data_IF_687678079578
#
_entry.id   IF_687678079578
#
_cell.length_a   1.000
_cell.length_b   1.000
_cell.length_c   1.000
_cell.angle_alpha   90.00
_cell.angle_beta   90.00
_cell.angle_gamma   90.00
#
_symmetry.space_group_name_H-M   'P 1'
#
loop_
_entity.id
_entity.type
_entity.pdbx_description
1 polymer ?
#
# COMPACT_ATOMS: atom_id res chain seq x y z
N UNK A 1 -6.48 -10.19 8.98
CA UNK A 1 -6.43 -11.40 8.84
C UNK A 1 -7.58 -12.14 9.13
N UNK A 2 -8.11 -12.38 9.25
CA UNK A 2 -9.60 -13.15 9.40
C UNK A 2 -10.57 -13.25 7.76
N UNK A 3 -10.27 -12.65 7.19
CA UNK A 3 -10.94 -12.28 5.97
C UNK A 3 -10.30 -12.98 4.75
N UNK A 4 -8.63 -13.28 4.95
CA UNK A 4 -8.05 -13.75 3.99
C UNK A 4 -8.48 -14.57 3.03
N UNK A 5 -8.88 -16.00 4.00
CA UNK A 5 -9.09 -17.26 3.57
C UNK A 5 -10.51 -17.27 2.42
N UNK A 6 -11.40 -16.46 2.94
CA UNK A 6 -12.99 -16.56 2.08
C UNK A 6 -12.40 -15.63 0.90
N UNK A 7 -11.72 -14.05 1.25
CA UNK A 7 -12.03 -12.97 0.11
C UNK A 7 -11.02 -13.22 -1.05
N UNK A 8 -9.82 -13.81 -0.54
CA UNK A 8 -8.74 -13.93 -1.24
C UNK A 8 -8.76 -15.99 -1.69
N UNK A 9 -8.01 -16.47 -0.64
CA UNK A 9 -7.24 -17.70 -0.98
C UNK A 9 -9.32 -18.99 -1.20
N UNK A 10 -10.10 -18.86 -1.57
CA UNK A 10 -11.44 -19.41 -1.94
C UNK A 10 -11.77 -18.96 -2.72
N UNK A 11 -10.80 -18.41 -3.78
CA UNK A 11 -11.83 -17.43 -5.07
C UNK A 11 -11.41 -18.07 -6.26
N UNK A 12 -12.08 -18.84 -6.39
CA UNK A 12 -12.01 -19.98 -7.97
C UNK A 12 -11.29 -18.97 -9.25
N UNK A 13 -10.20 -19.55 -9.64
CA UNK A 13 -9.54 -19.26 -10.94
C UNK A 13 -8.80 -17.75 -10.58
N UNK A 14 -8.66 -17.54 -9.11
CA UNK A 14 -7.33 -16.34 -8.72
C UNK A 14 -6.34 -16.76 -9.01
N UNK A 15 -5.11 -15.88 -9.31
CA UNK A 15 -4.23 -16.01 -9.84
C UNK A 15 -3.38 -14.93 -9.60
N UNK A 16 -3.62 -13.64 -9.30
CA UNK A 16 -2.99 -13.18 -9.09
C UNK A 16 -3.39 -12.51 -7.52
N UNK A 17 -2.70 -11.93 -6.72
CA UNK A 17 -3.09 -11.03 -5.18
C UNK A 17 -2.13 -9.54 -5.50
N UNK A 18 -2.60 -8.60 -5.38
CA UNK A 18 -2.18 -7.59 -5.03
C UNK A 18 -2.32 -6.94 -3.63
N UNK A 19 -1.72 -7.16 -2.66
CA UNK A 19 -1.77 -6.35 -1.54
C UNK A 19 -1.88 -4.69 -1.10
N UNK A 20 -2.81 -4.04 -0.97
CA UNK A 20 -2.83 -2.52 -1.10
C UNK A 20 -3.14 -2.43 0.14
N UNK A 21 -3.10 -2.18 1.13
CA UNK A 21 -3.63 -2.09 2.56
C UNK A 21 -2.41 -1.49 3.68
N UNK A 22 -2.72 -1.30 4.70
CA UNK A 22 -2.21 -0.82 6.27
C UNK A 22 -2.53 0.60 6.36
N UNK A 23 -2.87 1.92 5.60
CA UNK A 23 -3.03 3.19 5.80
C UNK A 23 -4.03 3.51 6.80
N UNK A 24 -4.88 2.57 6.95
CA UNK A 24 -6.06 2.69 8.16
C UNK A 24 -5.43 2.10 9.31
N UNK A 25 -4.43 1.29 9.59
CA UNK A 25 -3.71 0.68 10.94
C UNK A 25 -2.90 1.75 11.07
N UNK A 26 -2.22 2.25 10.05
CA UNK A 26 -0.95 3.28 10.67
C UNK A 26 -1.61 4.76 10.48
N UNK A 27 -3.26 4.94 10.30
CA UNK A 27 -4.09 6.28 11.10
C UNK A 27 -4.44 6.14 12.25
N UNK A 28 -4.97 4.97 12.66
CA UNK A 28 -5.18 4.64 14.09
C UNK A 28 -4.34 4.31 15.17
N UNK A 29 -3.11 3.83 15.08
CA UNK A 29 -1.97 3.44 15.86
C UNK A 29 -1.60 5.23 16.59
N UNK A 30 -1.32 4.39 18.24
CA UNK A 30 -1.12 5.64 18.91
C UNK A 30 1.08 5.41 17.93
N UNK A 31 1.28 7.10 18.47
CA UNK A 31 3.19 7.06 17.90
C UNK A 31 3.80 6.21 18.94
N UNK A 32 3.44 6.18 20.37
CA UNK A 32 4.21 5.11 20.94
C UNK A 32 4.39 3.38 20.69
N UNK A 33 2.81 3.08 19.47
CA UNK A 33 2.50 1.71 19.26
C UNK A 33 3.26 1.66 17.45
N UNK A 34 3.71 2.73 17.25
CA UNK A 34 4.14 3.03 15.97
C UNK A 34 5.38 1.67 15.89
N UNK A 35 6.40 1.51 16.11
CA UNK A 35 7.61 0.61 15.97
C UNK A 35 7.46 -0.73 15.50
N UNK A 36 5.59 -0.90 16.75
CA UNK A 36 5.06 -2.50 16.63
C UNK A 36 4.46 -2.51 15.51
N UNK A 37 3.69 -1.37 15.00
CA UNK A 37 2.64 -1.92 14.37
C UNK A 37 4.05 -2.19 12.64
N UNK A 38 4.54 -1.35 12.51
CA UNK A 38 5.36 -1.83 11.58
C UNK A 38 6.25 -3.23 11.56
N UNK A 39 6.33 -3.27 12.59
CA UNK A 39 7.13 -5.25 12.28
C UNK A 39 5.65 -6.18 12.08
N UNK A 40 4.39 -5.66 12.71
CA UNK A 40 3.44 -6.61 12.53
C UNK A 40 2.71 -6.26 11.12
N UNK A 41 2.94 -5.12 10.56
CA UNK A 41 2.27 -5.03 8.97
C UNK A 41 3.42 -6.05 8.03
N UNK A 42 4.40 -5.99 8.27
CA UNK A 42 5.63 -6.27 7.27
C UNK A 42 5.31 -8.37 7.88
N UNK A 43 5.19 -8.60 8.76
CA UNK A 43 4.76 -9.83 9.12
C UNK A 43 3.30 -10.01 8.57
N UNK A 44 2.13 -9.49 8.70
CA UNK A 44 0.75 -9.62 7.91
C UNK A 44 1.23 -9.97 6.61
N UNK A 45 2.33 -9.14 5.67
CA UNK A 45 2.34 -9.16 4.21
C UNK A 45 3.18 -10.40 4.44
N UNK A 46 4.33 -10.57 4.69
CA UNK A 46 5.00 -11.88 4.39
C UNK A 46 3.98 -12.90 5.00
N UNK A 47 2.56 -13.38 5.08
CA UNK A 47 2.27 -14.11 5.38
C UNK A 47 1.10 -14.34 4.19
N UNK A 48 0.59 -13.19 3.79
CA UNK A 48 -0.33 -12.71 3.24
C UNK A 48 0.54 -13.61 1.08
N UNK A 49 1.56 -13.43 1.01
CA UNK A 49 2.15 -13.53 0.01
C UNK A 49 2.80 -14.90 -0.19
N UNK A 50 3.54 -15.64 1.34
CA UNK A 50 3.49 -16.80 1.42
C UNK A 50 2.25 -17.82 1.32
N UNK A 51 1.45 -17.42 1.55
CA UNK A 51 0.04 -18.47 1.82
C UNK A 51 -0.54 -17.98 0.02
N UNK A 52 -0.83 -17.12 -0.04
CA UNK A 52 -0.82 -16.93 -1.74
C UNK A 52 -0.51 -17.59 -2.84
N UNK A 53 0.99 -17.94 -2.46
CA UNK A 53 2.35 -18.58 -3.09
C UNK A 53 1.52 -19.69 -3.07
N UNK A 54 1.89 -20.48 -1.89
CA UNK A 54 1.16 -21.99 -1.37
C UNK A 54 0.13 -22.18 -2.42
N UNK A 55 -0.56 -21.41 -2.63
CA UNK A 55 -1.85 -21.69 -3.55
C UNK A 55 -1.64 -21.17 -5.17
N UNK A 56 -0.52 -21.38 -5.68
CA UNK A 56 -0.04 -20.79 -6.81
C UNK A 56 -0.18 -19.78 -7.39
N UNK A 57 -0.80 -18.56 -6.55
CA UNK A 57 -0.62 -17.62 -7.37
C UNK A 57 0.28 -16.85 -7.05
N UNK A 58 0.66 -15.32 -7.71
CA UNK A 58 1.60 -14.56 -7.77
C UNK A 58 1.02 -13.31 -6.94
N UNK A 59 1.91 -12.60 -6.18
CA UNK A 59 1.63 -11.89 -5.38
C UNK A 59 2.53 -10.71 -5.35
N UNK A 60 2.18 -9.98 -5.36
CA UNK A 60 2.66 -8.23 -5.86
C UNK A 60 2.35 -7.43 -4.37
N UNK A 61 3.42 -6.82 -4.06
CA UNK A 61 2.72 -5.41 -3.13
C UNK A 61 2.78 -4.48 -3.62
N UNK A 62 1.85 -3.39 -2.96
CA UNK A 62 1.55 -2.17 -3.64
C UNK A 62 2.25 -1.36 -2.32
N UNK A 63 3.03 0.35 -2.69
CA UNK A 63 3.39 0.81 -1.40
C UNK A 63 2.11 1.74 -1.14
N UNK A 64 2.23 2.15 0.18
CA UNK A 64 1.06 2.68 0.80
C UNK A 64 0.97 4.24 0.19
N UNK A 65 0.61 5.03 -0.36
CA UNK A 65 0.27 6.57 -0.85
C UNK A 65 0.80 7.66 0.32
N UNK A 66 0.85 8.95 0.01
CA UNK A 66 1.20 9.67 1.23
C UNK A 66 -0.22 10.13 1.67
N UNK A 67 -0.11 10.43 2.95
CA UNK A 67 -1.28 11.35 3.81
C UNK A 67 -0.72 12.52 4.59
N UNK A 68 0.32 12.93 4.52
CA UNK A 68 0.52 14.58 4.75
C UNK A 68 -0.94 15.75 4.38
N UNK A 69 -1.03 15.94 5.57
CA UNK A 69 -2.12 17.11 5.85
C UNK A 69 -3.63 16.35 6.24
N UNK A 70 -3.47 14.60 6.21
CA UNK A 70 -4.34 14.20 6.75
C UNK A 70 -4.42 14.20 8.45
N UNK A 71 -5.35 13.60 9.09
CA UNK A 71 -5.38 13.82 10.74
C UNK A 71 -5.01 12.71 10.86
N UNK A 72 -4.54 11.48 10.04
CA UNK A 72 -3.87 10.26 10.02
C UNK A 72 -1.99 10.53 10.25
N UNK A 73 -1.19 12.01 9.97
CA UNK A 73 -0.39 11.99 9.78
C UNK A 73 -0.01 12.39 11.04
N UNK A 74 1.22 11.96 11.57
CA UNK A 74 2.43 12.26 12.83
C UNK A 74 3.35 11.78 12.29
N UNK A 75 4.95 12.46 12.80
CA UNK A 75 6.50 12.10 11.84
C UNK A 75 6.34 10.14 12.34
N UNK A 76 5.78 10.09 13.67
CA UNK A 76 5.55 8.56 14.18
C UNK A 76 4.92 7.17 13.11
N UNK A 77 3.98 8.22 12.51
CA UNK A 77 3.23 7.34 11.06
C UNK A 77 3.87 7.07 10.15
N UNK A 78 3.66 8.61 9.68
CA UNK A 78 4.99 8.42 8.67
C UNK A 78 5.97 8.08 8.64
N UNK A 79 6.82 7.56 9.76
CA UNK A 79 8.02 6.76 9.65
C UNK A 79 7.48 5.33 9.67
N UNK A 80 6.23 4.63 9.95
CA UNK A 80 5.71 3.36 9.81
C UNK A 80 5.58 3.29 8.29
N UNK A 81 4.75 4.13 7.15
CA UNK A 81 4.75 4.38 6.06
C UNK A 81 5.97 4.05 5.04
N UNK A 82 7.24 5.13 5.61
CA UNK A 82 8.19 4.85 4.98
C UNK A 82 8.94 3.62 4.83
N UNK A 83 9.37 3.02 6.36
CA UNK A 83 9.65 1.91 6.26
C UNK A 83 9.05 0.83 5.44
N UNK A 84 7.92 0.84 5.50
CA UNK A 84 6.80 -0.19 5.04
C UNK A 84 7.25 -0.51 3.67
N UNK A 85 6.55 1.12 3.08
CA UNK A 85 7.04 1.09 1.58
C UNK A 85 8.85 0.56 1.47
N UNK A 86 9.52 0.92 1.76
CA UNK A 86 11.24 0.51 1.59
C UNK A 86 11.08 -0.75 1.57
N UNK A 87 10.21 -1.79 2.39
CA UNK A 87 10.28 -3.12 3.01
C UNK A 87 9.47 -3.50 1.55
N UNK A 88 8.64 -2.81 0.79
CA UNK A 88 7.85 -3.48 -0.34
C UNK A 88 9.02 -3.38 -1.42
N UNK A 89 9.63 -2.58 -1.69
CA UNK A 89 10.53 -1.78 -2.70
C UNK A 89 11.80 -2.62 -2.44
N UNK A 90 12.03 -3.77 -1.41
CA UNK A 90 13.95 -4.37 -1.22
C UNK A 90 13.56 -5.11 -1.01
N UNK A 91 11.93 -6.33 -0.61
CA UNK A 91 12.09 -7.63 -0.17
C UNK A 91 12.19 -8.54 -1.46
N UNK A 92 11.71 -10.03 -1.06
CA UNK A 92 12.20 -11.03 -2.44
C UNK A 92 11.37 -11.84 -2.24
N UNK A 93 9.92 -11.51 -1.49
CA UNK A 93 8.98 -12.22 -1.03
C UNK A 93 7.65 -12.24 -1.80
N UNK A 94 7.14 -10.70 -2.71
CA UNK A 94 6.42 -10.67 -3.53
C UNK A 94 7.49 -11.04 -4.52
N UNK A 95 6.25 -11.17 -5.65
CA UNK A 95 6.96 -11.55 -7.28
C UNK A 95 7.26 -10.16 -8.05
N UNK A 96 6.96 -8.64 -7.24
CA UNK A 96 6.91 -7.18 -7.80
C UNK A 96 6.36 -6.65 -6.85
N UNK A 97 6.77 -5.05 -7.36
CA UNK A 97 6.20 -4.28 -6.38
C UNK A 97 5.70 -3.07 -7.86
N UNK A 98 4.18 -3.02 -6.88
CA UNK A 98 3.44 -1.75 -7.61
C UNK A 98 3.82 -0.08 -6.89
N UNK A 99 4.27 0.70 -7.28
CA UNK A 99 4.90 1.68 -6.63
C UNK A 99 4.09 2.74 -6.65
N UNK A 100 2.44 2.73 -5.72
CA UNK A 100 2.02 3.74 -6.04
C UNK A 100 2.46 5.13 -4.85
N UNK A 101 2.96 5.12 -4.26
CA UNK A 101 3.52 6.17 -3.63
C UNK A 101 4.59 6.62 -4.38
N UNK A 102 4.96 6.23 -5.12
CA UNK A 102 6.51 6.95 -6.07
C UNK A 102 5.67 7.76 -7.12
N UNK A 103 4.08 6.88 -7.79
CA UNK A 103 3.25 7.46 -9.07
C UNK A 103 2.70 8.71 -8.12
N UNK A 104 2.35 9.07 -6.99
CA UNK A 104 1.34 10.91 -6.69
C UNK A 104 2.24 11.40 -5.70
N UNK A 105 2.94 10.53 -4.69
CA UNK A 105 3.87 11.74 -4.21
C UNK A 105 4.41 12.73 -4.78
N UNK A 106 4.19 13.79 -4.36
CA UNK A 106 4.87 15.48 -4.68
C UNK A 106 6.63 14.87 -4.42
N UNK A 107 7.57 15.35 -5.11
CA UNK A 107 8.84 15.07 -5.49
C UNK A 107 9.77 16.21 -4.34
N UNK A 108 9.03 16.78 -3.58
CA UNK A 108 10.08 17.88 -3.02
C UNK A 108 9.35 17.22 -1.73
N UNK A 109 7.86 17.29 -1.36
CA UNK A 109 7.31 17.28 -0.21
C UNK A 109 6.92 15.97 0.02
N UNK A 110 7.77 14.76 0.05
CA UNK A 110 7.71 13.53 0.00
C UNK A 110 6.10 13.03 1.04
N UNK A 111 5.90 13.70 1.75
CA UNK A 111 4.39 12.99 2.95
C UNK A 111 3.40 13.37 2.06
N UNK A 112 3.18 14.72 0.83
CA UNK A 112 1.92 14.90 0.58
C UNK A 112 1.69 13.89 -0.85
N UNK A 113 0.21 14.17 -1.60
CA UNK A 113 0.43 14.15 -3.04
C UNK A 113 0.83 15.39 -3.74
N UNK A 114 1.06 15.58 -5.05
CA UNK A 114 1.37 16.48 -5.96
C UNK A 114 -0.18 17.09 -5.81
N UNK A 115 0.00 18.54 -6.43
CA UNK A 115 -0.88 19.35 -6.30
C UNK A 115 -2.27 18.89 -7.24
N UNK A 116 -1.48 18.67 -8.93
CA UNK A 116 -2.48 18.08 -9.71
C UNK A 116 -3.54 17.02 -9.01
N UNK A 117 -3.16 16.13 -8.09
CA UNK A 117 -4.19 15.56 -7.45
C UNK A 117 -5.02 15.73 -6.76
N UNK A 118 -4.90 16.73 -6.27
CA UNK A 118 -5.59 17.38 -5.28
C UNK A 118 -6.73 18.68 -5.65
N UNK A 119 -7.82 19.06 -5.24
CA UNK A 119 -8.33 18.29 -4.04
C UNK A 119 -8.68 16.70 -4.32
N UNK A 120 -8.67 16.16 -3.55
CA UNK A 120 -9.09 14.68 -3.49
C UNK A 120 -10.85 14.90 -4.14
N UNK A 121 -11.41 13.41 -3.98
CA UNK A 121 -12.88 12.68 -4.03
C UNK A 121 -13.47 13.58 -2.75
N UNK A 122 -13.22 13.60 -1.89
CA UNK A 122 -13.65 13.81 -0.42
C UNK A 122 -13.43 15.08 -0.01
N UNK A 123 -13.45 16.32 -1.08
CA UNK A 123 -13.16 17.80 -0.46
C UNK A 123 -12.34 17.71 0.37
N UNK A 124 -11.29 17.55 0.55
CA UNK A 124 -9.52 17.79 0.83
C UNK A 124 -9.18 17.16 2.46
N UNK A 125 -10.02 15.83 2.11
CA UNK A 125 -9.57 14.89 3.20
C UNK A 125 -7.64 14.74 2.98
N UNK A 126 -6.94 14.75 2.39
CA UNK A 126 -5.40 14.48 2.40
C UNK A 126 -5.18 12.95 2.40
N UNK A 127 -6.24 12.14 1.64
CA UNK A 127 -5.84 11.01 1.73
C UNK A 127 -6.90 10.58 0.54
N UNK A 128 -7.87 10.85 0.26
CA UNK A 128 -8.65 10.70 -1.21
C UNK A 128 -7.73 11.08 -2.59
N UNK A 129 -7.28 10.50 -3.56
CA UNK A 129 -6.77 10.93 -4.39
C UNK A 129 -8.35 11.86 -5.36
N UNK A 130 -8.18 12.85 -6.15
CA UNK A 130 -9.19 13.05 -7.23
C UNK A 130 -8.80 11.93 -8.66
N UNK A 131 -9.72 11.80 -9.73
CA UNK A 131 -9.54 11.29 -11.22
C UNK A 131 -8.37 10.94 -11.36
N UNK A 132 -7.77 12.47 -11.51
CA UNK A 132 -6.29 12.21 -12.44
C UNK A 132 -5.25 11.92 -11.23
N UNK A 133 -5.48 11.31 -9.91
CA UNK A 133 -4.54 11.04 -9.41
C UNK A 133 -4.71 9.57 -9.28
N UNK A 134 -5.91 8.62 -9.41
CA UNK A 134 -6.34 7.37 -9.15
C UNK A 134 -5.90 6.56 -10.68
N UNK A 135 -5.61 7.93 -11.57
CA UNK A 135 -5.33 7.18 -13.23
C UNK A 135 -4.48 7.78 -13.05
N UNK A 136 -3.15 8.10 -12.51
CA UNK A 136 -1.82 7.40 -11.92
C UNK A 136 -1.32 6.87 -11.62
N UNK A 137 -1.81 6.18 -10.70
CA UNK A 137 -1.98 4.62 -10.00
C UNK A 137 -2.16 3.76 -10.59
N UNK A 138 -3.39 3.46 -11.57
CA UNK A 138 -3.52 3.34 -12.36
C UNK A 138 -2.41 2.99 -13.72
N UNK A 139 -1.92 3.78 -13.99
CA UNK A 139 -1.27 4.06 -15.09
C UNK A 139 0.57 3.21 -14.69
N UNK A 140 0.85 3.12 -13.04
CA UNK A 140 2.14 2.74 -12.85
C UNK A 140 1.59 1.34 -12.80
N UNK A 141 0.71 0.97 -13.16
CA UNK A 141 0.40 -0.61 -12.96
C UNK A 141 1.55 -1.28 -13.94
N UNK A 142 2.56 -2.22 -13.63
CA UNK A 142 3.49 -2.56 -14.83
C UNK A 142 1.91 -3.93 -15.48
N UNK A 143 1.78 -4.23 -16.89
CA UNK A 143 0.87 -4.84 -16.83
C UNK A 143 1.60 -6.25 -17.56
N UNK A 144 2.93 -6.25 -17.44
CA UNK A 144 4.23 -7.27 -18.12
C UNK A 144 3.76 -8.37 -16.46
N UNK A 145 3.68 -7.58 -15.11
CA UNK A 145 3.22 -8.54 -13.86
C UNK A 145 2.57 -9.39 -14.29
N UNK A 146 1.37 -9.50 -15.20
CA UNK A 146 0.27 -9.90 -15.21
C UNK A 146 0.31 -11.20 -16.61
N UNK A 147 0.90 -11.66 -17.28
CA UNK A 147 1.98 -12.42 -18.50
C UNK A 147 1.65 -13.34 -17.45
N UNK A 148 1.31 -14.49 -18.16
CA UNK A 148 1.24 -15.60 -18.09
C UNK A 148 3.34 -16.46 -17.90
#
# INVERSE_FOLDING_TARGET
>A
MNRFDRDVLNQSGARYLIVFEGVNDIGGVSDANAPTLTTNLINAYTTFAGTAKARGMRAYGATITPFGGNGYYTSARETVRQSVNNWFRTNTIYDGVIDFDAAVRDPVTLTNFQAAFFPGVNANDWLHLNPAGYKAMADAIDLNLFTP
#
